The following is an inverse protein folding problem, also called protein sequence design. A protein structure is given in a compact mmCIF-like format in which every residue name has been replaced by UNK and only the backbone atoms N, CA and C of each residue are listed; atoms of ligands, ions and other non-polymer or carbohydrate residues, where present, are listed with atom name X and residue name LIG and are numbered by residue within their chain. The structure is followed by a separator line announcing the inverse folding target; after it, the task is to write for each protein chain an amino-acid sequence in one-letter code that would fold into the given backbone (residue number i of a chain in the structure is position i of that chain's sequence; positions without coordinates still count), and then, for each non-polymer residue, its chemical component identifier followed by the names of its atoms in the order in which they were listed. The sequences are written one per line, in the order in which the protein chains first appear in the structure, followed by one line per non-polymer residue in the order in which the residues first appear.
data_IF_085792000826
#
_entry.id   IF_085792000826
#
_cell.length_a   1.000
_cell.length_b   1.000
_cell.length_c   1.000
_cell.angle_alpha   90.00
_cell.angle_beta   90.00
_cell.angle_gamma   90.00
#
_symmetry.space_group_name_H-M   'P 1'
#
loop_
_entity.id
_entity.type
_entity.pdbx_description
1 polymer ?
#
# COMPACT_ATOMS: atom_id res chain seq x y z
N UNK A 1 -19.68 -3.37 -5.87
CA UNK A 1 -18.27 -2.72 -5.71
C UNK A 1 -17.79 -4.36 -5.78
N UNK A 2 -16.43 -3.75 -6.76
CA UNK A 2 -15.55 -5.23 -7.70
C UNK A 2 -14.17 -5.21 -6.02
N UNK A 3 -14.64 -5.83 -4.73
CA UNK A 3 -13.63 -6.05 -3.81
C UNK A 3 -12.20 -6.64 -4.42
N UNK A 4 -12.38 -7.54 -5.64
CA UNK A 4 -10.94 -7.85 -6.23
C UNK A 4 -10.29 -6.88 -7.08
N UNK A 5 -10.89 -5.80 -7.49
CA UNK A 5 -10.25 -5.17 -8.40
C UNK A 5 -9.76 -3.86 -7.04
N UNK A 6 -10.39 -3.66 -5.98
CA UNK A 6 -9.51 -2.50 -5.20
C UNK A 6 -8.37 -3.15 -4.80
N UNK A 7 -8.29 -4.70 -4.41
CA UNK A 7 -7.53 -5.08 -3.79
C UNK A 7 -5.99 -5.70 -4.29
N UNK A 8 -6.35 -5.51 -5.64
CA UNK A 8 -5.65 -5.65 -6.86
C UNK A 8 -4.74 -4.34 -7.27
N UNK A 9 -5.36 -3.43 -7.00
CA UNK A 9 -4.82 -2.21 -7.02
C UNK A 9 -4.12 -2.03 -5.81
N UNK A 10 -4.24 -2.27 -4.94
CA UNK A 10 -3.84 -1.95 -3.54
C UNK A 10 -1.85 -3.26 -3.76
N UNK A 11 -2.40 -4.25 -3.59
CA UNK A 11 -1.22 -5.13 -4.27
C UNK A 11 0.01 -4.31 -5.25
N UNK A 12 -1.19 -3.72 -6.44
CA UNK A 12 -0.13 -3.27 -7.44
C UNK A 12 0.45 -1.84 -6.78
N UNK A 13 -0.07 -1.52 -5.93
CA UNK A 13 0.91 0.04 -5.29
C UNK A 13 2.16 -0.25 -4.36
N UNK A 14 1.31 -1.81 -3.67
CA UNK A 14 2.47 -2.35 -2.28
C UNK A 14 3.89 -2.41 -3.73
N UNK A 15 3.57 -3.29 -4.53
CA UNK A 15 4.94 -3.59 -5.75
C UNK A 15 5.31 -2.41 -6.44
N UNK A 16 4.55 -1.64 -6.49
CA UNK A 16 5.40 -0.26 -7.21
C UNK A 16 6.16 0.30 -6.51
N UNK A 17 5.80 0.39 -4.89
CA UNK A 17 6.30 1.28 -3.84
C UNK A 17 7.80 0.57 -4.28
N UNK A 18 7.94 -1.02 -3.56
CA UNK A 18 9.03 -1.49 -3.52
C UNK A 18 9.93 -1.54 -5.17
N UNK A 19 9.34 -1.43 -6.16
CA UNK A 19 10.23 -1.36 -7.77
C UNK A 19 10.85 0.39 -7.26
N UNK A 20 10.22 1.31 -6.97
CA UNK A 20 10.41 2.24 -7.04
C UNK A 20 11.90 2.81 -5.93
N UNK A 21 11.93 1.87 -4.70
CA UNK A 21 12.60 2.38 -3.62
C UNK A 21 13.82 1.03 -4.32
N UNK A 22 13.59 0.66 -5.21
CA UNK A 22 14.56 -1.08 -5.86
C UNK A 22 14.97 -1.64 -4.41
N UNK A 23 13.79 -1.76 -3.54
CA UNK A 23 14.19 -2.98 -2.55
C UNK A 23 13.38 -4.39 -2.83
N UNK A 24 13.69 -5.55 -2.33
CA UNK A 24 13.11 -6.70 -2.69
C UNK A 24 12.05 -7.07 -1.68
N UNK A 25 10.67 -7.49 -2.09
CA UNK A 25 9.59 -7.68 -1.04
C UNK A 25 9.94 -8.89 -0.19
N UNK A 26 9.27 -9.13 0.94
CA UNK A 26 9.66 -10.35 1.77
C UNK A 26 9.59 -11.73 0.43
N UNK A 27 10.46 -12.58 1.22
CA UNK A 27 10.33 -13.98 0.12
C UNK A 27 9.02 -14.79 0.68
N UNK A 28 7.83 -14.76 1.51
CA UNK A 28 6.35 -15.58 1.56
C UNK A 28 5.87 -14.51 0.00
N UNK A 29 5.97 -13.30 0.18
CA UNK A 29 5.32 -12.01 -0.70
C UNK A 29 5.60 -12.61 -1.80
N UNK A 30 7.02 -12.43 -2.21
CA UNK A 30 7.08 -12.75 -3.76
C UNK A 30 6.90 -13.86 -4.11
N UNK A 31 6.67 -15.22 -3.13
CA UNK A 31 6.74 -16.50 -3.71
C UNK A 31 5.35 -16.81 -3.89
N UNK A 32 4.04 -16.04 -2.96
CA UNK A 32 2.57 -16.14 -2.96
C UNK A 32 2.19 -15.42 -4.40
N UNK A 33 2.74 -13.91 -4.55
CA UNK A 33 2.74 -12.95 -6.14
C UNK A 33 2.93 -14.65 -6.77
N UNK A 34 4.27 -15.18 -7.25
CA UNK A 34 3.95 -15.94 -7.78
C UNK A 34 3.75 -17.80 -8.10
N UNK A 35 2.80 -17.36 -7.56
CA UNK A 35 2.09 -18.67 -7.15
C UNK A 35 0.30 -18.50 -7.59
N UNK A 36 0.05 -17.23 -7.32
CA UNK A 36 -1.12 -16.06 -7.72
C UNK A 36 -0.91 -16.05 -9.29
N UNK A 37 0.09 -16.05 -9.67
CA UNK A 37 0.25 -15.35 -11.07
C UNK A 37 0.37 -16.58 -12.04
N UNK A 38 0.52 -17.87 -11.23
CA UNK A 38 0.47 -19.42 -11.83
C UNK A 38 -0.69 -19.80 -11.87
N UNK A 39 -1.36 -19.89 -10.60
CA UNK A 39 -2.64 -20.20 -10.53
C UNK A 39 -3.82 -19.66 -11.51
N UNK A 40 -3.41 -18.11 -11.87
CA UNK A 40 -4.25 -17.35 -12.87
C UNK A 40 -4.09 -17.72 -14.43
N UNK A 41 -3.14 -17.99 -14.26
CA UNK A 41 -2.38 -18.59 -15.47
C UNK A 41 -3.24 -20.15 -16.25
N UNK A 42 -3.20 -21.11 -15.00
CA UNK A 42 -3.82 -22.08 -15.02
C UNK A 42 -5.23 -22.35 -15.59
N UNK A 43 -5.63 -21.03 -14.50
CA UNK A 43 -7.37 -21.07 -14.49
C UNK A 43 -7.63 -20.39 -16.03
N UNK A 44 -6.95 -19.82 -16.58
CA UNK A 44 -7.47 -19.32 -17.76
C UNK A 44 -7.14 -20.78 -19.02
N UNK A 45 -6.43 -20.98 -19.09
CA UNK A 45 -5.88 -22.14 -19.55
C UNK A 45 -6.80 -23.19 -19.39
N UNK A 46 -7.42 -23.27 -18.54
CA UNK A 46 -8.73 -24.49 -18.84
C UNK A 46 -9.59 -24.07 -20.09
N UNK A 47 -9.40 -24.96 -20.95
CA UNK A 47 -10.66 -25.57 -21.72
C UNK A 47 -11.76 -26.12 -21.37
N UNK A 48 -13.00 -26.14 -21.83
CA UNK A 48 -14.03 -26.94 -21.58
C UNK A 48 -14.48 -28.06 -22.91
N UNK A 49 -14.28 -29.10 -22.35
CA UNK A 49 -14.54 -30.22 -23.68
C UNK A 49 -16.54 -30.42 -24.01
N UNK A 50 -16.71 -30.35 -25.26
CA UNK A 50 -17.63 -30.70 -25.26
C UNK A 50 -18.47 -32.09 -24.94
N UNK A 51 -19.40 -31.63 -23.77
CA UNK A 51 -20.10 -33.27 -23.74
C UNK A 51 -20.79 -34.01 -24.62
N UNK A 52 -21.50 -33.03 -25.51
CA UNK A 52 -22.26 -33.59 -26.64
C UNK A 52 -21.68 -34.72 -27.28
N UNK A 53 -20.47 -33.91 -27.76
CA UNK A 53 -19.88 -34.81 -28.30
C UNK A 53 -19.05 -36.08 -27.91
N UNK A 54 -18.75 -36.13 -26.68
CA UNK A 54 -18.66 -36.99 -25.85
C UNK A 54 -19.22 -38.37 -25.55
N UNK A 55 -20.85 -37.74 -25.52
CA UNK A 55 -22.34 -38.36 -25.53
C UNK A 55 -22.05 -39.22 -26.95
N UNK A 56 -22.43 -38.26 -28.22
CA UNK A 56 -22.57 -39.16 -29.18
C UNK A 56 -21.40 -39.95 -30.04
N UNK A 57 -20.20 -39.82 -29.31
CA UNK A 57 -19.03 -41.05 -29.16
C UNK A 57 -19.62 -42.18 -28.37
N UNK A 58 -19.83 -42.24 -27.28
CA UNK A 58 -19.94 -42.88 -26.27
C UNK A 58 -21.31 -44.11 -26.69
N UNK A 59 -21.90 -43.35 -27.32
CA UNK A 59 -23.89 -43.65 -28.12
C UNK A 59 -23.20 -44.67 -29.32
N UNK A 60 -22.24 -44.25 -30.34
CA UNK A 60 -21.46 -44.80 -31.52
C UNK A 60 -20.82 -45.86 -30.80
N UNK A 61 -20.16 -45.90 -29.85
CA UNK A 61 -19.19 -47.17 -29.29
C UNK A 61 -20.43 -48.22 -28.27
N UNK A 62 -21.56 -48.29 -28.21
CA UNK A 62 -22.59 -49.05 -27.55
C UNK A 62 -22.93 -48.97 -26.27
N UNK A 63 -21.66 -47.75 -25.92
CA UNK A 63 -21.42 -47.50 -24.45
C UNK A 63 -22.40 -46.75 -23.62
N UNK A 64 -22.86 -46.81 -22.83
CA UNK A 64 -24.01 -45.84 -21.94
C UNK A 64 -23.42 -44.56 -21.35
N UNK A 65 -23.83 -43.66 -22.42
CA UNK A 65 -23.50 -41.88 -21.97
C UNK A 65 -23.59 -41.53 -20.16
N UNK A 66 -24.52 -42.21 -19.97
CA UNK A 66 -25.02 -41.62 -18.17
C UNK A 66 -24.09 -42.58 -17.34
N UNK A 67 -23.13 -43.58 -17.35
CA UNK A 67 -22.26 -44.03 -16.70
C UNK A 67 -20.92 -43.82 -17.73
N UNK A 68 -20.68 -43.44 -18.51
CA UNK A 68 -19.30 -43.18 -19.59
C UNK A 68 -18.60 -42.11 -18.80
N UNK A 69 -17.27 -42.66 -18.48
CA UNK A 69 -16.46 -41.69 -17.66
C UNK A 69 -15.77 -40.55 -19.06
N UNK A 70 -16.03 -41.06 -20.05
CA UNK A 70 -15.49 -39.46 -21.09
C UNK A 70 -16.47 -39.01 -21.13
N UNK A 71 -17.80 -38.93 -20.92
CA UNK A 71 -19.08 -38.14 -20.68
C UNK A 71 -18.70 -37.13 -19.52
N UNK A 72 -18.88 -37.93 -18.49
CA UNK A 72 -18.68 -37.65 -17.30
C UNK A 72 -17.48 -36.37 -17.04
N UNK A 73 -16.05 -36.52 -17.58
CA UNK A 73 -15.07 -35.66 -17.51
C UNK A 73 -15.38 -34.71 -18.91
N UNK A 74 -16.49 -34.69 -19.93
CA UNK A 74 -16.45 -33.89 -20.48
C UNK A 74 -17.53 -32.47 -19.76
N UNK A 75 -18.29 -33.40 -18.90
CA UNK A 75 -19.06 -32.75 -17.93
C UNK A 75 -18.07 -31.79 -16.99
N UNK A 76 -17.36 -32.42 -16.37
CA UNK A 76 -16.34 -31.45 -15.17
C UNK A 76 -15.34 -30.48 -15.82
N UNK A 77 -15.46 -30.90 -16.88
CA UNK A 77 -13.91 -30.09 -17.59
C UNK A 77 -15.23 -28.10 -18.04
N UNK A 78 -16.42 -29.02 -18.89
CA UNK A 78 -17.34 -27.34 -19.11
C UNK A 78 -17.55 -27.10 -18.04
N UNK A 79 -17.98 -27.46 -16.63
CA UNK A 79 -18.07 -26.70 -15.48
C UNK A 79 -16.99 -26.00 -15.38
N UNK A 80 -15.64 -26.76 -14.54
CA UNK A 80 -14.76 -26.30 -14.37
C UNK A 80 -14.12 -25.19 -15.37
N UNK A 81 -14.31 -24.88 -16.03
CA UNK A 81 -13.98 -24.24 -17.21
C UNK A 81 -15.02 -22.93 -17.56
N UNK A 82 -16.09 -23.28 -17.05
CA UNK A 82 -16.84 -21.98 -17.18
C UNK A 82 -16.64 -20.75 -16.31
N UNK A 83 -17.18 -19.85 -16.64
CA UNK A 83 -16.75 -18.48 -16.43
C UNK A 83 -16.91 -17.78 -15.00
N UNK A 84 -18.21 -18.61 -14.33
CA UNK A 84 -18.21 -19.03 -13.22
C UNK A 84 -17.61 -19.13 -12.17
N UNK A 85 -16.75 -20.75 -12.73
CA UNK A 85 -15.73 -21.71 -12.04
C UNK A 85 -14.59 -21.08 -11.81
N UNK A 86 -14.03 -19.63 -12.97
CA UNK A 86 -12.95 -19.52 -13.20
C UNK A 86 -12.93 -18.32 -12.36
N UNK A 87 -13.88 -17.44 -12.60
CA UNK A 87 -14.43 -16.32 -11.64
C UNK A 87 -14.01 -16.95 -10.36
N UNK A 88 -14.76 -17.94 -9.37
CA UNK A 88 -14.43 -17.80 -8.18
C UNK A 88 -13.00 -18.69 -8.18
N UNK A 89 -12.56 -19.67 -8.55
CA UNK A 89 -10.97 -19.96 -8.46
C UNK A 89 -10.33 -18.82 -8.28
N UNK A 90 -10.32 -17.50 -9.31
CA UNK A 90 -9.43 -16.49 -9.61
C UNK A 90 -9.67 -15.86 -8.12
N UNK A 91 -10.90 -15.17 -7.85
CA UNK A 91 -11.18 -14.93 -6.27
C UNK A 91 -10.74 -15.47 -5.51
N UNK A 92 -10.65 -17.19 -5.04
CA UNK A 92 -10.22 -17.59 -3.84
C UNK A 92 -8.87 -17.51 -3.97
N UNK A 93 -8.41 -18.06 -5.48
CA UNK A 93 -6.50 -17.33 -4.98
C UNK A 93 -6.03 -15.95 -4.86
N UNK A 94 -7.01 -14.59 -4.57
CA UNK A 94 -7.07 -13.83 -4.56
C UNK A 94 -6.76 -13.45 -3.58
N UNK A 95 -7.85 -14.37 -2.82
CA UNK A 95 -7.73 -13.77 -1.21
C UNK A 95 -6.83 -14.70 -0.40
N UNK A 96 -6.16 -15.99 -0.96
CA UNK A 96 -4.97 -16.45 -0.53
C UNK A 96 -3.57 -15.58 -0.51
N UNK A 97 -3.49 -14.92 -1.58
CA UNK A 97 -2.62 -13.84 -1.42
C UNK A 97 -2.66 -12.33 -0.70
N UNK A 98 -3.75 -12.25 -1.02
CA UNK A 98 -4.24 -10.96 0.48
C UNK A 98 -3.51 -11.38 1.90
N UNK A 99 -4.15 -12.70 2.20
CA UNK A 99 -3.63 -13.26 3.54
C UNK A 99 -2.13 -13.03 4.01
N UNK A 100 -1.62 -13.62 2.91
CA UNK A 100 0.26 -13.54 2.78
C UNK A 100 0.49 -12.02 2.62
N UNK A 101 0.25 -11.10 2.21
CA UNK A 101 0.10 -9.90 2.38
C UNK A 101 0.12 -9.24 4.15
N UNK A 102 -1.16 -9.67 4.50
CA UNK A 102 -1.54 -9.42 5.60
C UNK A 102 -0.80 -9.96 6.62
N UNK A 103 -0.50 -10.92 6.65
CA UNK A 103 0.20 -11.88 7.76
C UNK A 103 2.09 -11.26 7.69
N UNK A 104 2.26 -10.96 6.37
CA UNK A 104 3.65 -10.49 6.47
C UNK A 104 4.03 -8.81 6.20
N UNK A 105 2.47 -8.15 6.73
CA UNK A 105 2.59 -6.61 6.63
C UNK A 105 3.45 -5.89 7.21
N UNK A 106 4.26 -5.97 8.46
CA UNK A 106 5.31 -5.73 9.44
C UNK A 106 6.63 -5.67 8.38
N UNK A 107 6.89 -6.94 7.76
CA UNK A 107 8.28 -7.44 7.11
C UNK A 107 8.18 -6.19 5.50
N UNK A 108 6.93 -6.17 5.30
CA UNK A 108 6.87 -4.97 3.93
C UNK A 108 7.28 -3.98 4.36
N UNK A 109 6.63 -3.64 5.37
CA UNK A 109 6.96 -1.92 5.74
C UNK A 109 8.53 -1.91 6.62
N UNK A 110 9.00 -3.07 6.65
CA UNK A 110 10.61 -3.42 7.67
C UNK A 110 11.53 -2.91 6.36
N UNK A 111 11.07 -3.84 5.23
CA UNK A 111 11.84 -3.77 3.93
C UNK A 111 12.14 -2.02 3.46
N UNK A 112 11.15 -1.13 3.42
CA UNK A 112 11.21 0.23 3.37
C UNK A 112 11.97 1.16 4.00
N UNK A 113 12.06 0.63 5.41
CA UNK A 113 12.64 1.36 6.57
C UNK A 113 14.15 2.72 6.01
N UNK A 114 14.85 1.36 5.32
CA UNK A 114 15.84 1.74 5.32
C UNK A 114 16.40 2.79 4.10
N UNK A 115 15.49 2.88 2.99
CA UNK A 115 15.45 3.69 1.66
C UNK A 115 14.54 4.92 2.35
N UNK A 116 13.30 4.90 3.03
CA UNK A 116 13.19 5.91 4.02
C UNK A 116 14.04 6.46 4.52
N UNK A 117 14.82 6.29 5.35
CA UNK A 117 15.91 6.94 6.20
C UNK A 117 16.68 7.81 5.29
N UNK A 118 16.89 6.99 4.29
CA UNK A 118 17.45 7.68 3.33
C UNK A 118 16.73 8.80 2.57
N UNK A 119 16.26 8.78 2.17
CA UNK A 119 15.61 9.93 1.64
C UNK A 119 15.00 10.69 2.56
N UNK A 120 14.78 10.41 3.70
CA UNK A 120 14.64 11.53 4.95
C UNK A 120 15.93 12.32 5.15
N UNK A 121 17.00 11.31 4.92
CA UNK A 121 18.38 12.31 5.43
C UNK A 121 18.53 13.42 3.89
N UNK A 122 18.56 12.95 3.09
CA UNK A 122 18.74 13.55 1.65
C UNK A 122 17.63 15.23 1.86
N UNK A 123 16.50 14.99 2.55
CA UNK A 123 15.76 15.93 2.41
C UNK A 123 16.62 17.22 3.76
N UNK A 124 16.95 16.18 4.50
CA UNK A 124 17.44 17.11 5.71
C UNK A 124 18.89 17.82 5.13
N UNK A 125 19.30 16.95 4.35
CA UNK A 125 20.88 17.48 3.88
C UNK A 125 20.44 18.83 2.77
N UNK A 126 19.75 18.49 1.95
CA UNK A 126 19.15 19.57 0.92
C UNK A 126 18.69 20.77 1.92
N UNK A 127 17.83 20.71 3.02
CA UNK A 127 17.60 22.10 3.81
C UNK A 127 18.12 22.72 4.06
N UNK A 128 19.50 22.02 4.76
CA UNK A 128 20.64 23.13 5.00
C UNK A 128 21.39 23.51 3.84
N UNK A 129 21.59 23.04 2.91
CA UNK A 129 22.38 23.39 1.37
C UNK A 129 21.62 24.07 1.12
N UNK A 130 20.29 24.17 0.78
CA UNK A 130 19.13 25.55 0.44
C UNK A 130 19.14 26.52 1.45
N UNK A 131 19.57 26.37 2.63
CA UNK A 131 19.38 27.25 3.80
C UNK A 131 17.68 27.83 4.38
N UNK A 132 16.89 26.32 3.80
CA UNK A 132 15.44 26.60 4.33
C UNK A 132 14.37 27.11 3.01
N UNK A 133 15.19 27.22 1.90
CA UNK A 133 14.36 27.57 0.83
C UNK A 133 13.25 27.21 0.73
N UNK A 134 12.26 27.24 -0.03
CA UNK A 134 11.03 26.47 -0.58
C UNK A 134 11.36 25.99 -1.67
N UNK A 135 10.95 24.84 -2.00
CA UNK A 135 11.22 23.78 -3.56
C UNK A 135 10.72 24.15 -4.72
N UNK A 136 9.54 25.26 -4.42
CA UNK A 136 8.88 25.77 -5.76
C UNK A 136 9.53 27.38 -6.28
N UNK A 137 10.72 27.82 -5.34
CA UNK A 137 11.46 28.81 -5.94
C UNK A 137 12.63 28.31 -7.07
N UNK A 138 12.65 27.50 -7.64
CA UNK A 138 13.36 26.73 -8.76
C UNK A 138 14.03 28.03 -9.30
N UNK A 139 13.76 28.74 -9.81
CA UNK A 139 14.87 30.00 -10.57
C UNK A 139 15.61 30.64 -9.21
N UNK A 140 14.93 30.89 -7.91
CA UNK A 140 16.33 31.26 -6.92
C UNK A 140 17.01 29.99 -6.40
N UNK A 141 16.51 29.25 -6.45
CA UNK A 141 17.66 28.39 -6.05
C UNK A 141 18.79 27.34 -7.07
N UNK A 142 18.34 27.40 -8.82
CA UNK A 142 19.28 27.39 -9.56
C UNK A 142 20.44 28.54 -10.04
N UNK A 143 19.75 29.93 -8.91
CA UNK A 143 21.16 30.61 -9.37
C UNK A 143 22.03 31.13 -8.23
N UNK A 144 21.52 29.87 -7.05
CA UNK A 144 22.99 29.51 -6.12
C UNK A 144 23.97 28.47 -6.47
N UNK A 145 23.78 28.26 -7.73
CA UNK A 145 24.74 27.59 -8.99
C UNK A 145 24.72 25.94 -8.60
N UNK A 146 25.48 25.05 -9.14
CA UNK A 146 25.70 23.92 -9.21
C UNK A 146 25.08 22.52 -8.18
N UNK A 147 25.65 22.90 -7.43
CA UNK A 147 25.64 22.13 -5.75
C UNK A 147 24.09 22.62 -5.16
N UNK A 148 23.24 23.53 -5.26
CA UNK A 148 22.19 23.65 -5.04
C UNK A 148 20.82 23.71 -5.87
N UNK A 149 21.39 23.36 -7.50
CA UNK A 149 20.48 22.09 -8.17
C UNK A 149 20.22 21.32 -7.15
N UNK A 150 21.94 20.73 -7.33
CA UNK A 150 21.75 19.08 -7.12
C UNK A 150 21.04 18.26 -5.60
N UNK A 151 21.47 19.18 -4.66
CA UNK A 151 20.51 19.35 -3.71
C UNK A 151 19.16 19.41 -3.77
N UNK A 152 18.46 20.26 -4.52
CA UNK A 152 17.24 20.68 -4.92
C UNK A 152 16.86 19.45 -5.68
N UNK A 153 17.08 18.63 -6.80
CA UNK A 153 16.97 17.31 -7.37
C UNK A 153 17.20 16.10 -6.00
N UNK A 154 17.88 16.12 -5.36
CA UNK A 154 17.81 14.81 -4.59
C UNK A 154 16.50 15.20 -3.65
N UNK A 155 15.85 16.71 -3.02
CA UNK A 155 15.05 16.60 -2.18
C UNK A 155 14.13 16.39 -3.06
N UNK A 156 13.58 16.45 -4.23
CA UNK A 156 13.05 16.43 -5.01
C UNK A 156 12.78 14.80 -5.60
N UNK A 157 13.59 13.98 -5.63
CA UNK A 157 13.64 12.33 -5.99
C UNK A 157 13.05 11.79 -4.18
N UNK A 158 13.85 12.19 -2.82
CA UNK A 158 13.37 12.36 -1.75
C UNK A 158 12.19 12.21 -1.38
N UNK A 159 11.37 13.60 -1.74
CA UNK A 159 10.09 13.47 -1.33
C UNK A 159 9.14 12.45 -2.33
N UNK A 160 8.96 12.10 -3.77
CA UNK A 160 8.18 11.36 -4.65
C UNK A 160 8.52 9.80 -3.68
N UNK A 161 10.19 9.81 -3.45
CA UNK A 161 10.13 8.05 -2.66
C UNK A 161 9.48 8.50 -1.48
N UNK A 162 9.10 9.33 -0.46
CA UNK A 162 8.13 8.90 0.69
C UNK A 162 7.20 8.68 0.55
N UNK A 163 6.49 9.60 -0.89
CA UNK A 163 5.38 9.65 -1.31
C UNK A 163 4.71 8.31 -1.34
N UNK A 164 5.88 7.66 -2.45
CA UNK A 164 5.75 6.30 -2.63
C UNK A 164 5.21 5.40 -1.56
N UNK A 165 5.94 5.43 -0.68
CA UNK A 165 6.41 4.90 0.86
C UNK A 165 5.02 4.77 1.34
N UNK A 166 4.34 5.99 1.58
CA UNK A 166 3.04 6.52 1.95
C UNK A 166 1.97 5.97 1.45
N UNK A 167 1.86 5.83 0.36
CA UNK A 167 1.05 5.49 -0.79
C UNK A 167 0.98 3.68 -0.72
N UNK A 168 2.30 3.14 -0.24
CA UNK A 168 2.40 2.03 -0.41
C UNK A 168 1.69 1.01 1.01
N UNK A 169 2.12 2.08 2.24
CA UNK A 169 1.63 1.61 3.70
C UNK A 169 0.28 1.91 3.58
N UNK A 170 -0.50 2.90 3.20
CA UNK A 170 -1.56 3.50 3.04
C UNK A 170 -3.09 2.40 2.48
N UNK A 171 -2.03 1.54 1.71
CA UNK A 171 -2.68 0.17 0.52
C UNK A 171 -2.37 -0.64 1.40
N UNK A 172 -1.09 -0.63 2.37
CA UNK A 172 -1.10 -1.89 3.02
C UNK A 172 -2.05 -1.96 4.60
N UNK A 173 -2.40 -0.73 4.56
CA UNK A 173 -3.18 -0.52 6.42
C UNK A 173 -4.24 -0.56 5.90
N UNK A 174 -5.31 -0.95 4.47
CA UNK A 174 -6.53 -1.07 4.27
C UNK A 174 -6.47 -2.52 3.99
N UNK A 175 -5.93 -2.95 3.18
CA UNK A 175 -5.72 -4.57 3.45
C UNK A 175 -6.14 -5.13 4.90
N UNK A 176 -5.10 -4.92 5.67
CA UNK A 176 -4.69 -5.13 6.98
C UNK A 176 -5.76 -4.75 7.82
N UNK A 177 -7.23 -4.28 7.29
CA UNK A 177 -7.64 -3.77 8.48
C UNK A 177 -7.91 -2.77 9.13
N UNK A 178 -6.28 -2.23 9.26
CA UNK A 178 -6.33 -0.86 10.20
C UNK A 178 -6.78 0.28 9.91
N UNK A 179 -8.10 0.20 9.33
CA UNK A 179 -8.91 2.10 9.63
C UNK A 179 -8.26 2.97 8.23
N UNK A 180 -9.07 3.76 8.13
CA UNK A 180 -8.92 4.94 6.94
C UNK A 180 -8.31 5.96 7.66
N UNK A 181 -7.00 6.15 6.84
CA UNK A 181 -6.12 7.10 6.76
C UNK A 181 -6.59 8.42 5.97
N UNK A 182 -6.77 9.34 6.98
CA UNK A 182 -7.31 10.61 6.75
C UNK A 182 -6.19 11.50 6.12
N UNK A 183 -6.28 12.36 5.19
CA UNK A 183 -5.02 13.44 4.74
C UNK A 183 -4.59 13.83 5.88
N UNK A 184 -5.14 14.27 6.89
CA UNK A 184 -5.15 14.89 8.24
C UNK A 184 -3.87 14.04 8.87
N UNK A 185 -3.95 12.98 8.96
CA UNK A 185 -3.05 11.64 9.61
C UNK A 185 -1.97 11.33 8.69
N UNK A 186 -1.94 11.50 7.48
CA UNK A 186 -1.00 10.28 7.10
C UNK A 186 0.36 11.10 7.21
N UNK A 187 0.80 12.63 7.57
CA UNK A 187 2.01 12.83 7.91
C UNK A 187 2.52 11.65 9.02
N UNK A 188 1.55 11.12 10.18
CA UNK A 188 1.78 10.41 11.39
C UNK A 188 2.71 9.46 11.21
N UNK A 189 2.05 8.85 9.39
CA UNK A 189 3.16 7.61 8.76
C UNK A 189 4.67 7.86 8.83
N UNK A 190 4.62 9.32 8.74
CA UNK A 190 6.57 9.41 8.56
C UNK A 190 7.08 10.28 8.84
N UNK A 191 6.64 11.11 10.31
CA UNK A 191 6.71 11.67 10.96
C UNK A 191 7.10 11.41 12.33
N UNK A 192 7.91 11.75 13.46
CA UNK A 192 7.86 12.22 14.94
C UNK A 192 7.54 13.55 14.99
N UNK A 193 6.83 13.94 16.59
CA UNK A 193 6.85 15.14 16.95
C UNK A 193 7.04 15.11 18.11
N UNK A 194 7.79 16.26 18.60
CA UNK A 194 8.38 16.77 19.71
C UNK A 194 6.88 17.60 20.73
N UNK A 195 5.75 17.41 20.17
CA UNK A 195 4.08 18.51 20.41
C UNK A 195 3.80 19.77 19.89
N UNK A 196 2.35 19.68 19.75
CA UNK A 196 1.32 20.62 19.41
C UNK A 196 0.95 20.33 18.29
N UNK A 197 -0.85 19.59 18.16
CA UNK A 197 -1.44 18.79 17.48
C UNK A 197 -1.84 19.43 16.05
N UNK A 198 -1.17 21.13 15.94
CA UNK A 198 -1.61 22.17 15.08
C UNK A 198 -0.51 21.81 13.56
N UNK A 199 -0.86 20.75 13.02
CA UNK A 199 0.26 20.65 11.97
C UNK A 199 -0.42 20.42 10.61
N UNK A 200 -0.36 21.65 9.80
CA UNK A 200 -1.14 21.72 8.49
C UNK A 200 -0.74 20.22 7.23
N UNK A 201 -1.56 20.72 6.19
CA UNK A 201 -1.10 19.35 5.72
C UNK A 201 0.30 19.95 5.16
N UNK A 202 1.51 19.32 5.34
CA UNK A 202 2.75 19.29 5.11
C UNK A 202 3.47 18.28 4.32
N UNK A 203 4.01 18.86 3.45
CA UNK A 203 5.18 18.19 2.15
C UNK A 203 6.32 17.64 3.37
N UNK A 204 6.81 16.30 3.04
CA UNK A 204 8.46 15.92 3.91
C UNK A 204 9.28 16.43 4.08
N UNK A 205 9.88 17.66 3.08
CA UNK A 205 10.40 18.87 2.91
C UNK A 205 10.08 19.77 4.17
N UNK A 206 8.76 20.28 4.45
CA UNK A 206 8.22 21.27 5.37
C UNK A 206 8.61 20.53 6.32
N UNK A 207 8.13 19.27 6.44
CA UNK A 207 7.79 18.50 8.08
C UNK A 207 9.28 19.20 8.27
N UNK A 208 10.10 18.40 7.87
CA UNK A 208 11.78 18.42 8.26
C UNK A 208 11.75 19.92 8.53
N UNK A 209 11.08 21.04 8.19
CA UNK A 209 11.71 22.57 8.36
C UNK A 209 10.80 22.65 9.92
N UNK A 210 9.83 22.09 9.98
CA UNK A 210 8.95 22.63 11.19
C UNK A 210 9.86 21.88 12.43
N UNK A 211 11.00 21.05 12.51
CA UNK A 211 11.50 20.74 13.53
C UNK A 211 10.51 18.75 13.39
N UNK A 212 10.00 18.08 12.34
CA UNK A 212 10.03 16.81 12.92
C UNK A 212 10.84 16.08 12.27
N UNK A 213 11.12 14.79 13.05
CA UNK A 213 11.87 13.93 12.57
C UNK A 213 11.42 13.40 11.61
N UNK A 214 11.36 13.12 10.21
CA UNK A 214 11.26 11.85 9.59
C UNK A 214 11.75 10.60 10.05
N UNK A 215 10.71 9.64 10.12
CA UNK A 215 10.42 8.39 10.67
C UNK A 215 9.29 8.05 9.88
N UNK A 216 9.65 6.40 9.54
CA UNK A 216 8.52 5.92 8.68
C UNK A 216 7.91 4.82 9.90
N UNK A 217 6.80 5.00 10.33
CA UNK A 217 6.10 4.22 11.49
C UNK A 217 5.70 2.91 10.54
N UNK A 218 5.89 1.57 11.67
CA UNK A 218 4.99 0.88 11.70
C UNK A 218 3.78 0.83 12.44
N UNK A 219 2.67 -0.59 11.84
CA UNK A 219 1.43 -0.17 11.82
C UNK A 219 1.07 -0.11 13.66
N UNK A 220 2.01 -0.41 14.73
CA UNK A 220 1.70 -0.42 15.96
C UNK A 220 2.29 1.02 16.74
N UNK A 221 3.14 1.65 15.87
CA UNK A 221 3.78 3.03 15.80
C UNK A 221 2.85 4.06 15.53
N UNK A 222 2.58 3.79 14.40
CA UNK A 222 0.91 4.99 14.17
C UNK A 222 0.20 5.08 14.61
N UNK A 223 -0.19 3.85 15.30
CA UNK A 223 -1.80 3.72 16.01
C UNK A 223 -1.18 4.11 17.92
N UNK A 224 0.12 4.40 17.96
CA UNK A 224 0.71 5.45 18.88
C UNK A 224 0.51 6.40 19.03
N UNK A 225 1.23 7.10 17.72
CA UNK A 225 0.93 8.46 17.02
C UNK A 225 -0.36 9.36 17.41
N UNK A 226 -1.30 8.18 16.73
CA UNK A 226 -2.48 8.24 16.34
C UNK A 226 -3.40 8.77 18.07
N UNK A 227 -3.03 7.74 19.18
CA UNK A 227 -3.58 7.88 20.12
C UNK A 227 -2.89 9.44 20.68
N UNK A 228 -1.79 9.39 20.76
CA UNK A 228 -0.82 10.50 21.47
C UNK A 228 -0.98 11.93 20.93
N UNK A 229 -1.43 12.41 19.42
CA UNK A 229 -2.22 12.83 18.97
C UNK A 229 -3.52 13.26 19.49
N UNK A 230 -4.52 12.55 19.93
CA UNK A 230 -6.02 12.36 20.20
C UNK A 230 -5.82 12.75 21.95
N UNK A 231 -4.69 12.29 22.67
CA UNK A 231 -4.94 12.64 23.88
C UNK A 231 -4.44 14.38 24.12
N UNK A 232 -3.43 14.81 23.30
CA UNK A 232 -2.71 15.96 23.45
C UNK A 232 -4.03 16.91 22.88
N UNK A 233 -4.66 16.59 22.12
CA UNK A 233 -6.14 17.52 21.74
C UNK A 233 -7.28 17.42 22.88
N UNK A 234 -7.36 16.41 23.49
CA UNK A 234 -8.59 16.56 24.48
C UNK A 234 -7.82 17.53 25.65
N UNK A 235 -6.70 17.62 26.03
CA UNK A 235 -5.57 18.14 26.96
C UNK A 235 -6.18 19.41 26.28
N UNK A 236 -6.14 19.94 25.29
CA UNK A 236 -5.93 21.45 24.97
C UNK A 236 -7.33 21.95 24.82
N UNK A 237 -8.17 21.03 24.37
CA UNK A 237 -9.64 21.62 24.62
C UNK A 237 -10.49 21.41 26.12
N UNK A 238 -9.85 20.78 26.51
CA UNK A 238 -9.93 20.65 28.33
C UNK A 238 -9.61 22.16 28.47
N UNK A 239 -8.01 22.22 28.45
CA UNK A 239 -7.88 23.83 28.99
C UNK A 239 -8.04 24.70 28.54
N UNK A 240 -8.60 24.84 26.67
CA UNK A 240 -9.60 26.20 26.26
C UNK A 240 -10.45 26.49 26.97
N UNK A 241 -11.41 25.28 27.06
CA UNK A 241 -13.03 25.47 27.85
C UNK A 241 -12.89 25.95 29.88
N UNK A 242 -11.49 25.47 30.15
CA UNK A 242 -11.02 25.92 31.62
C UNK A 242 -11.06 27.53 31.57
N UNK A 243 -10.23 27.93 30.32
CA UNK A 243 -9.80 29.22 30.42
C UNK A 243 -10.84 30.31 30.14
N UNK A 244 -12.10 29.76 29.21
CA UNK A 244 -13.02 30.01 28.95
C UNK A 244 -14.17 30.08 29.82
N UNK A 245 -14.24 29.35 30.90
CA UNK A 245 -14.83 29.34 32.34
C UNK A 245 -14.43 30.91 32.88
N UNK A 246 -13.04 30.64 33.26
CA UNK A 246 -12.40 31.76 34.30
C UNK A 246 -12.91 33.08 34.07
N UNK A 247 -12.56 33.23 32.07
CA UNK A 247 -12.76 34.45 32.16
C UNK A 247 -14.66 34.72 31.63
N UNK A 248 -15.19 34.06 31.75
CA UNK A 248 -16.53 34.53 31.72
C UNK A 248 -17.39 34.75 33.48
N UNK A 249 -16.51 34.06 34.16
CA UNK A 249 -16.87 34.11 35.55
C UNK A 249 -16.19 35.24 36.58
N UNK A 250 -14.90 35.47 36.10
CA UNK A 250 -13.82 36.71 36.69
C UNK A 250 -13.95 38.35 36.35
#
# INVERSE_FOLDING_TARGET
MNLDREARQQIGRIQRVSDVLNVSLPKPVTAATAEFDRMVALIDSLEARDPLAAALKALADGRDPYTDPDVRAAHISRTVASQESKTALTYRAHADLLDVYIEHAGDVVDSWKAPFTAAAQSITDAREALKGRPLDDAAGIVALGGDAARHYADAREAIANIRAVVNGWTALSRMAGNGTITERSEWQIIATHPGDPGTPKADPYELAGSGFTLALADFDEHRARQQHITTIRAEEEARRAQRQQIAVFG
#
